data_IF_287370725977
#
_entry.id   IF_287370725977
#
_cell.length_a   1.000
_cell.length_b   1.000
_cell.length_c   1.000
_cell.angle_alpha   90.00
_cell.angle_beta   90.00
_cell.angle_gamma   90.00
#
_symmetry.space_group_name_H-M   'P 1'
#
loop_
_entity.id
_entity.type
_entity.pdbx_description
1 polymer ?
#
# COMPACT_ATOMS: atom_id res chain seq x y z
N UNK A 1 -1.35 45.85 0.51
CA UNK A 1 -1.60 44.53 0.43
C UNK A 1 -1.91 43.82 -1.01
N UNK A 2 -1.05 42.62 -0.81
CA UNK A 2 -1.44 41.94 -2.28
C UNK A 2 -2.37 41.41 -1.88
N UNK A 3 -3.78 40.55 -2.78
CA UNK A 3 -4.23 39.38 -2.20
C UNK A 3 -3.46 38.11 -2.55
N UNK A 4 -3.48 37.31 -1.90
CA UNK A 4 -2.33 36.30 -2.18
C UNK A 4 -4.22 35.15 -2.43
N UNK A 5 -3.50 35.36 -4.44
CA UNK A 5 -4.62 33.97 -4.61
C UNK A 5 -3.91 32.95 -4.55
N UNK A 6 -5.06 31.95 -3.37
CA UNK A 6 -4.96 30.90 -3.61
C UNK A 6 -4.79 30.21 -4.42
N UNK A 7 -3.94 29.69 -5.56
CA UNK A 7 -3.95 29.28 -6.80
C UNK A 7 -4.61 27.77 -6.65
N UNK A 8 -5.83 27.11 -6.91
CA UNK A 8 -6.81 26.04 -6.43
C UNK A 8 -5.47 25.04 -7.69
N UNK A 9 -5.35 23.94 -6.83
CA UNK A 9 -4.60 22.92 -7.56
C UNK A 9 -5.57 22.69 -8.76
N UNK A 10 -5.40 22.27 -9.94
CA UNK A 10 -5.96 21.59 -11.05
C UNK A 10 -6.24 20.48 -10.08
N UNK A 11 -7.57 19.89 -11.08
CA UNK A 11 -8.47 19.11 -10.81
C UNK A 11 -7.59 17.81 -10.70
N UNK A 12 -7.62 16.71 -9.46
CA UNK A 12 -6.84 15.84 -9.82
C UNK A 12 -7.55 14.87 -10.71
N UNK A 13 -7.27 14.19 -12.23
CA UNK A 13 -7.85 13.28 -12.60
C UNK A 13 -8.09 11.84 -11.75
N UNK A 14 -9.76 11.59 -11.90
CA UNK A 14 -10.11 10.26 -11.17
C UNK A 14 -9.35 9.08 -11.77
N UNK A 15 -9.18 8.28 -11.11
CA UNK A 15 -8.48 6.55 -11.40
C UNK A 15 -9.74 5.86 -11.98
N UNK A 16 -9.64 5.31 -13.13
CA UNK A 16 -10.35 3.85 -13.10
C UNK A 16 -10.19 2.94 -12.21
N UNK A 17 -10.73 1.77 -12.08
CA UNK A 17 -10.81 0.57 -11.13
C UNK A 17 -9.65 -0.27 -11.57
N UNK A 18 -9.08 -0.53 -12.57
CA UNK A 18 -8.03 -1.03 -13.05
C UNK A 18 -6.68 -0.34 -12.59
N UNK A 19 -7.09 1.03 -12.84
CA UNK A 19 -5.82 2.12 -12.20
C UNK A 19 -5.56 2.12 -10.76
N UNK A 20 -6.69 1.78 -10.63
CA UNK A 20 -6.86 2.29 -8.33
C UNK A 20 -6.21 0.85 -8.02
N UNK A 21 -6.63 -0.45 -8.30
CA UNK A 21 -5.90 -2.07 -8.03
C UNK A 21 -4.59 -1.94 -8.49
N UNK A 22 -4.30 -1.57 -9.77
CA UNK A 22 -2.65 -1.74 -10.23
C UNK A 22 -2.15 -1.08 -9.49
N UNK A 23 -2.61 0.82 -8.65
CA UNK A 23 -1.65 1.32 -7.93
C UNK A 23 -1.49 0.59 -6.71
N UNK A 24 -1.90 -0.61 -6.09
CA UNK A 24 -1.26 -0.99 -4.83
C UNK A 24 -1.14 -2.61 -5.50
N UNK A 25 -1.75 -3.24 -6.37
CA UNK A 25 -0.96 -4.59 -6.58
C UNK A 25 -0.27 -4.84 -7.27
N UNK A 26 0.35 -3.45 -8.33
CA UNK A 26 2.12 -4.05 -8.76
C UNK A 26 2.75 -3.44 -7.97
N UNK A 27 3.24 -2.71 -6.87
CA UNK A 27 4.18 -2.54 -6.21
C UNK A 27 4.04 -3.56 -4.97
N UNK A 28 3.17 -4.49 -4.67
CA UNK A 28 2.91 -5.19 -3.86
C UNK A 28 3.70 -6.70 -4.47
N UNK A 29 3.83 -7.24 -5.66
CA UNK A 29 4.45 -7.61 -6.28
C UNK A 29 5.89 -7.46 -6.81
N UNK A 30 6.36 -5.99 -6.82
CA UNK A 30 7.30 -5.41 -6.78
C UNK A 30 8.14 -5.74 -5.72
N UNK A 31 7.65 -5.37 -4.20
CA UNK A 31 8.14 -6.07 -2.90
C UNK A 31 8.64 -7.23 -3.14
N UNK A 32 7.53 -8.51 -3.15
CA UNK A 32 7.65 -9.85 -3.69
C UNK A 32 8.92 -10.05 -4.58
N UNK A 33 9.08 -9.68 -5.38
CA UNK A 33 10.21 -10.54 -6.21
C UNK A 33 11.45 -9.30 -6.06
N UNK A 34 11.22 -8.44 -5.34
CA UNK A 34 12.48 -7.32 -4.96
C UNK A 34 13.03 -8.11 -3.64
N UNK A 35 12.57 -8.81 -2.89
CA UNK A 35 13.26 -9.17 -1.57
C UNK A 35 13.19 -10.80 -1.39
N UNK A 36 12.70 -11.21 -2.58
CA UNK A 36 11.86 -12.63 -2.35
C UNK A 36 11.10 -13.27 -0.81
N UNK A 37 10.09 -12.62 -0.63
CA UNK A 37 9.18 -12.41 0.36
C UNK A 37 8.63 -14.06 0.02
N UNK A 38 8.18 -14.75 1.36
CA UNK A 38 7.66 -15.51 1.18
C UNK A 38 6.37 -15.17 2.05
N UNK A 39 5.52 -15.09 0.83
CA UNK A 39 4.07 -14.68 1.09
C UNK A 39 3.23 -15.93 1.08
N UNK A 40 2.60 -15.84 2.48
CA UNK A 40 1.77 -16.50 2.82
C UNK A 40 0.34 -16.61 2.43
N UNK A 41 -0.16 -15.14 2.60
CA UNK A 41 -1.59 -14.59 2.01
C UNK A 41 -1.40 -13.39 1.69
N UNK A 42 -2.35 -13.28 0.70
CA UNK A 42 -2.45 -11.46 0.15
C UNK A 42 -3.95 -11.29 0.22
N UNK A 43 -4.21 -10.26 0.20
CA UNK A 43 -6.20 -9.87 -0.13
C UNK A 43 -6.01 -8.30 -0.98
N UNK A 44 -6.87 -8.22 -1.47
CA UNK A 44 -7.13 -6.62 -2.25
C UNK A 44 -8.49 -6.07 -1.64
N UNK A 45 -8.70 -5.18 -1.05
CA UNK A 45 -10.45 -4.57 -1.03
C UNK A 45 -10.50 -3.22 -1.32
N UNK A 46 -11.87 -2.68 -1.94
CA UNK A 46 -12.09 -1.70 -1.91
C UNK A 46 -12.32 -0.89 -0.65
N UNK A 47 -11.81 0.40 -0.14
CA UNK A 47 -12.28 0.81 1.06
C UNK A 47 -12.69 2.08 0.83
N UNK A 48 -13.72 3.15 1.42
CA UNK A 48 -14.35 4.25 1.37
C UNK A 48 -13.11 5.37 1.86
N UNK A 49 -12.56 6.34 1.17
CA UNK A 49 -12.02 7.30 2.24
C UNK A 49 -13.11 8.52 2.68
N UNK A 50 -14.14 8.13 3.37
CA UNK A 50 -14.91 9.31 4.07
C UNK A 50 -15.65 8.02 4.97
N UNK A 51 -16.72 8.60 5.90
CA UNK A 51 -17.25 8.02 6.70
C UNK A 51 -18.88 7.86 6.52
N UNK A 52 -18.92 8.06 5.08
CA UNK A 52 -20.26 8.31 4.58
C UNK A 52 -20.68 6.59 3.66
N UNK A 53 -19.45 6.10 3.07
CA UNK A 53 -19.09 5.22 2.43
C UNK A 53 -19.75 5.26 0.91
N UNK A 54 -19.41 6.43 0.50
CA UNK A 54 -19.30 7.11 -0.65
C UNK A 54 -18.77 7.15 -1.68
N UNK A 55 -18.14 7.60 -3.05
CA UNK A 55 -16.82 7.92 -3.46
C UNK A 55 -16.06 8.98 -2.99
N UNK A 56 -15.13 9.36 -2.66
CA UNK A 56 -13.99 8.40 -3.48
C UNK A 56 -13.65 6.92 -2.78
N UNK A 57 -13.16 6.35 -3.64
CA UNK A 57 -12.78 4.76 -3.06
C UNK A 57 -10.89 5.01 -3.31
N UNK A 58 -10.67 4.35 -2.63
CA UNK A 58 -9.13 3.78 -2.60
C UNK A 58 -8.97 2.19 -3.13
N UNK A 59 -8.02 1.27 -3.60
CA UNK A 59 -7.64 0.33 -3.71
C UNK A 59 -6.62 -0.04 -1.96
N UNK A 60 -7.05 -1.01 -1.35
CA UNK A 60 -5.91 -1.67 -0.64
C UNK A 60 -5.42 -2.87 -0.46
N UNK A 61 -4.32 -3.51 -0.51
CA UNK A 61 -3.62 -4.64 -0.19
C UNK A 61 -3.15 -4.79 0.77
N UNK A 62 -3.10 -6.06 1.67
CA UNK A 62 -2.97 -6.06 2.90
C UNK A 62 -2.42 -8.08 2.57
N UNK A 63 -1.11 -7.93 2.56
CA UNK A 63 -0.65 -9.13 2.65
C UNK A 63 0.79 -9.89 3.61
N UNK A 64 0.36 -10.89 4.04
CA UNK A 64 1.20 -11.78 5.22
C UNK A 64 2.08 -12.56 4.47
N UNK A 65 3.69 -12.32 5.28
CA UNK A 65 4.96 -13.33 4.82
C UNK A 65 5.33 -13.51 6.12
N UNK A 66 6.10 -14.69 5.92
CA UNK A 66 6.80 -15.37 6.97
C UNK A 66 7.85 -14.72 6.82
N UNK A 67 8.35 -14.25 8.46
CA UNK A 67 9.85 -13.67 8.27
C UNK A 67 10.71 -15.24 9.00
N UNK A 68 11.94 -14.98 8.15
CA UNK A 68 13.03 -16.20 8.21
C UNK A 68 13.27 -16.37 9.68
N UNK A 69 13.63 -17.44 9.81
CA UNK A 69 13.80 -18.15 11.48
C UNK A 69 15.02 -17.57 11.90
N UNK A 70 15.16 -17.30 12.86
CA UNK A 70 16.53 -16.96 13.69
C UNK A 70 16.86 -15.21 12.83
N UNK A 71 15.96 -14.87 12.21
CA UNK A 71 16.48 -13.17 12.41
C UNK A 71 15.32 -12.06 12.87
N UNK A 72 16.47 -11.02 13.26
CA UNK A 72 15.56 -10.26 14.22
C UNK A 72 14.05 -9.46 13.05
N UNK A 73 13.00 -9.48 13.63
CA UNK A 73 11.89 -9.13 12.90
C UNK A 73 12.38 -7.57 12.14
N UNK A 74 12.50 -6.70 13.37
CA UNK A 74 12.57 -5.09 13.19
C UNK A 74 13.80 -4.55 11.41
N UNK A 75 15.03 -5.70 11.88
CA UNK A 75 16.14 -5.80 11.07
C UNK A 75 15.56 -5.96 9.67
N UNK A 76 14.83 -7.28 9.66
CA UNK A 76 14.38 -7.82 8.47
C UNK A 76 13.44 -6.76 7.70
N UNK A 77 12.92 -5.88 8.70
CA UNK A 77 11.50 -4.84 8.38
C UNK A 77 12.24 -3.85 7.29
N UNK A 78 13.34 -3.40 7.97
CA UNK A 78 14.43 -2.47 7.77
C UNK A 78 15.25 -2.73 6.36
N UNK A 79 15.44 -3.47 6.39
CA UNK A 79 15.82 -4.73 5.17
C UNK A 79 15.26 -4.35 4.14
N UNK A 80 13.71 -4.76 3.82
CA UNK A 80 13.04 -4.43 2.90
C UNK A 80 12.29 -3.06 2.74
N UNK A 81 12.66 -2.16 3.34
CA UNK A 81 12.28 -0.77 3.39
C UNK A 81 13.55 -0.04 2.72
N UNK A 82 14.92 0.01 3.26
CA UNK A 82 15.90 -0.04 2.57
C UNK A 82 16.68 -0.39 1.49
N UNK A 83 16.07 -1.57 0.99
CA UNK A 83 16.41 -2.47 -0.29
C UNK A 83 15.38 -1.65 -1.47
N UNK A 84 13.74 -1.51 -1.24
CA UNK A 84 12.67 -1.03 -2.03
C UNK A 84 13.27 0.12 -2.24
N UNK A 85 14.06 1.18 -1.22
CA UNK A 85 14.18 2.91 -1.33
C UNK A 85 15.34 2.96 -2.11
N UNK A 86 15.96 1.79 -2.53
CA UNK A 86 17.41 2.00 -3.96
C UNK A 86 16.31 2.07 -5.04
N UNK A 87 15.14 1.21 -5.16
CA UNK A 87 14.53 1.30 -6.47
C UNK A 87 13.86 2.06 -6.94
N UNK A 88 14.08 3.05 -8.24
CA UNK A 88 13.17 4.04 -8.99
C UNK A 88 11.86 4.19 -8.32
N UNK A 89 11.41 5.60 -8.17
CA UNK A 89 10.34 5.96 -7.63
C UNK A 89 10.17 5.70 -6.30
N UNK A 90 10.72 5.20 -5.44
CA UNK A 90 10.36 4.57 -3.87
C UNK A 90 10.74 5.30 -3.10
N UNK A 91 10.53 5.69 -1.69
CA UNK A 91 11.08 6.50 -0.94
C UNK A 91 11.06 5.94 0.50
N UNK A 92 11.88 6.31 1.45
CA UNK A 92 11.91 5.67 3.00
C UNK A 92 11.44 6.51 3.41
N UNK A 93 10.21 6.16 5.06
CA UNK A 93 9.54 6.83 5.73
C UNK A 93 7.81 6.68 4.55
N UNK A 94 7.17 7.62 5.71
CA UNK A 94 5.64 7.46 5.18
C UNK A 94 5.21 8.79 4.50
N UNK A 95 4.43 8.97 3.39
CA UNK A 95 4.58 10.30 2.75
C UNK A 95 4.30 11.43 3.89
N UNK A 96 4.46 12.63 3.46
CA UNK A 96 4.44 13.69 3.86
C UNK A 96 3.21 13.53 4.82
N UNK A 97 3.27 14.40 6.14
CA UNK A 97 1.81 14.60 6.92
C UNK A 97 1.36 13.30 7.40
N UNK A 98 1.88 12.70 7.11
CA UNK A 98 1.21 10.36 7.94
C UNK A 98 2.33 9.81 9.27
N UNK A 99 2.15 9.75 10.41
CA UNK A 99 2.97 8.89 10.71
C UNK A 99 2.38 7.67 11.24
N UNK A 100 1.85 6.56 10.25
CA UNK A 100 1.66 5.26 10.43
C UNK A 100 2.74 4.63 11.08
N UNK A 101 2.26 3.61 12.28
CA UNK A 101 3.02 2.67 13.06
C UNK A 101 3.70 1.26 12.36
N UNK A 102 4.65 1.36 12.44
CA UNK A 102 5.67 0.58 12.30
C UNK A 102 7.06 0.87 10.60
N UNK A 103 7.30 0.06 10.10
CA UNK A 103 8.41 1.19 8.93
C UNK A 103 7.48 1.07 7.62
N UNK A 104 8.00 2.33 7.50
CA UNK A 104 7.11 2.40 6.17
C UNK A 104 8.17 3.21 4.67
N UNK A 105 7.07 3.15 3.51
CA UNK A 105 7.53 3.00 2.27
C UNK A 105 6.38 4.02 1.68
N UNK A 106 6.98 4.96 0.85
CA UNK A 106 6.08 5.47 -0.60
C UNK A 106 6.73 5.31 -1.97
N UNK A 107 5.70 4.85 -2.75
CA UNK A 107 5.58 4.88 -4.51
C UNK A 107 4.77 6.22 -5.11
N UNK A 108 5.51 7.26 -5.15
CA UNK A 108 4.29 8.22 -5.62
C UNK A 108 3.46 8.61 -4.13
N UNK A 109 2.32 8.36 -4.76
CA UNK A 109 1.24 8.89 -3.90
C UNK A 109 0.87 8.23 -2.69
N UNK A 110 1.48 6.54 -2.75
CA UNK A 110 0.73 5.19 -2.32
C UNK A 110 1.52 4.95 -1.21
N UNK A 111 0.74 4.87 -0.04
CA UNK A 111 1.80 4.47 1.60
C UNK A 111 1.53 3.28 1.92
N UNK A 112 2.82 2.60 2.17
CA UNK A 112 3.26 1.28 2.27
C UNK A 112 3.57 1.36 3.95
N UNK A 113 2.87 0.34 4.76
CA UNK A 113 3.11 -0.02 6.18
C UNK A 113 3.73 -1.34 6.47
N UNK A 114 4.16 -1.52 7.22
CA UNK A 114 5.03 -2.95 7.63
C UNK A 114 5.16 -2.77 9.12
N UNK A 115 5.03 -4.15 9.57
CA UNK A 115 4.38 -4.46 10.94
C UNK A 115 4.23 -5.69 11.16
N UNK A 116 4.47 -5.85 12.40
CA UNK A 116 4.21 -7.44 13.25
C UNK A 116 3.50 -8.04 12.56
N UNK A 117 3.15 -9.72 12.05
CA UNK A 117 1.87 -9.91 11.75
C UNK A 117 1.30 -10.35 13.31
N UNK A 118 -0.12 -11.08 13.21
CA UNK A 118 -0.57 -11.87 14.59
C UNK A 118 -0.20 -12.82 15.53
N UNK A 119 0.98 -13.48 14.74
CA UNK A 119 1.99 -14.44 15.04
C UNK A 119 3.46 -13.88 15.14
N UNK A 120 4.32 -14.36 15.94
CA UNK A 120 5.68 -14.10 15.97
C UNK A 120 6.41 -14.39 14.83
N UNK A 121 5.91 -15.69 13.98
CA UNK A 121 6.97 -15.59 12.66
C UNK A 121 6.31 -15.34 11.45
N UNK A 122 5.21 -13.91 11.74
CA UNK A 122 4.48 -13.55 10.33
C UNK A 122 5.61 -11.90 10.70
N UNK A 123 5.36 -11.21 9.39
CA UNK A 123 4.92 -10.09 8.77
C UNK A 123 3.60 -9.43 8.28
N UNK A 124 3.67 -8.62 8.54
CA UNK A 124 1.96 -7.79 7.51
C UNK A 124 2.75 -6.73 6.74
N UNK A 125 2.26 -6.23 5.68
CA UNK A 125 2.41 -5.49 4.72
C UNK A 125 1.50 -4.74 4.15
N UNK A 126 0.66 -3.70 4.43
CA UNK A 126 -0.72 -3.25 3.66
C UNK A 126 0.18 -1.63 2.85
N UNK A 127 -0.53 -1.92 2.21
CA UNK A 127 -0.39 -0.72 0.68
C UNK A 127 -1.83 0.03 0.45
N UNK A 128 -1.76 1.13 0.38
CA UNK A 128 -3.12 1.94 0.49
C UNK A 128 -2.60 3.19 -0.43
N UNK A 129 -4.02 2.92 -1.75
CA UNK A 129 -3.61 3.40 -2.75
C UNK A 129 -4.53 4.75 -2.67
N UNK A 130 -4.46 5.91 -4.00
CA UNK A 130 -5.14 7.30 -3.83
C UNK A 130 -6.54 7.28 -3.88
N UNK A 131 -7.17 8.36 -2.93
CA UNK A 131 -7.99 8.39 -2.87
C UNK A 131 -8.91 8.88 -4.27
N UNK A 132 -8.86 8.37 -5.11
CA UNK A 132 -9.18 9.12 -6.34
C UNK A 132 -10.54 8.31 -7.68
N UNK A 133 -10.79 6.73 -6.50
CA UNK A 133 -11.79 6.44 -7.87
C UNK A 133 -12.97 6.46 -7.35
N UNK A 134 -13.56 6.91 -8.46
CA UNK A 134 -14.96 7.21 -8.53
C UNK A 134 -15.73 6.58 -8.55
N UNK A 135 -15.84 5.48 -8.56
CA UNK A 135 -16.65 4.55 -8.64
C UNK A 135 -17.81 4.14 -7.21
N UNK A 136 -18.76 3.47 -7.67
CA UNK A 136 -19.47 3.04 -6.42
C UNK A 136 -18.87 1.77 -5.57
N UNK A 137 -18.44 1.61 -5.15
CA UNK A 137 -18.08 0.29 -4.60
C UNK A 137 -18.82 -0.47 -3.18
N UNK A 138 -19.84 0.35 -2.93
CA UNK A 138 -20.35 -0.19 -1.54
C UNK A 138 -20.62 -1.86 -1.41
N UNK A 139 -21.02 -2.28 -2.67
CA UNK A 139 -21.81 -3.89 -2.59
C UNK A 139 -20.42 -4.66 -3.20
N UNK A 140 -19.26 -3.77 -3.52
CA UNK A 140 -18.40 -5.28 -3.56
C UNK A 140 -16.79 -4.61 -3.04
N UNK A 141 -16.76 -3.90 -1.75
CA UNK A 141 -16.11 -3.66 -0.67
C UNK A 141 -15.62 -5.08 0.35
N UNK A 142 -15.57 -6.37 -0.52
CA UNK A 142 -15.04 -7.64 -0.01
C UNK A 142 -13.54 -7.86 -0.16
N UNK A 143 -12.59 -8.71 1.17
CA UNK A 143 -11.93 -9.43 0.22
C UNK A 143 -12.19 -10.02 -0.60
N UNK A 144 -10.93 -9.73 -1.64
CA UNK A 144 -10.70 -10.71 -2.95
C UNK A 144 -8.88 -11.26 -2.62
N UNK A 145 -8.88 -12.73 -2.68
CA UNK A 145 -7.84 -13.37 -2.52
C UNK A 145 -6.71 -12.95 -3.57
N UNK A 146 -5.99 -12.19 -3.31
CA UNK A 146 -4.87 -12.61 -5.01
C UNK A 146 -3.42 -12.96 -4.22
N UNK A 147 -3.10 -13.71 -3.75
CA UNK A 147 -1.85 -14.95 -2.97
C UNK A 147 -1.04 -15.28 -4.19
N UNK A 148 -2.23 -16.00 -5.23
CA UNK A 148 -1.47 -16.21 -6.66
C UNK A 148 -0.70 -14.76 -7.21
N UNK A 149 -1.59 -13.69 -7.28
CA UNK A 149 -1.46 -12.68 -8.21
C UNK A 149 -0.25 -12.12 -7.68
N UNK A 150 0.30 -12.39 -6.13
CA UNK A 150 1.41 -11.50 -5.67
C UNK A 150 2.59 -12.38 -5.49
N UNK A 151 2.48 -13.76 -5.36
CA UNK A 151 4.15 -14.47 -5.20
C UNK A 151 4.03 -15.23 -5.83
N UNK A 152 3.68 -14.77 -7.32
CA UNK A 152 4.50 -15.40 -8.52
C UNK A 152 3.21 -15.53 -9.73
N UNK A 153 3.50 -14.51 -10.74
CA UNK A 153 3.63 -15.01 -12.26
C UNK A 153 5.21 -15.50 -12.30
#
# INVERSE_FOLDING_TARGET
MFPSQHRASPPVEPLSDEQARAQVVEPARQITKAVGLHVTYATFAWEWCNDQGDPPYHGRVDMVFKVPDGVDRSAYFQQITTTMAKQPGWGSGAAPGMQPHGENLHKGNITITMGPGRDAEYGRIQLFGECRNMNDHRNDSGWHDITDEIAGG
#
